data_IF_215148874782
#
_entry.id   IF_215148874782
#
_cell.length_a   1.000
_cell.length_b   1.000
_cell.length_c   1.000
_cell.angle_alpha   90.00
_cell.angle_beta   90.00
_cell.angle_gamma   90.00
#
_symmetry.space_group_name_H-M   'P 1'
#
loop_
_entity.id
_entity.type
_entity.pdbx_description
1 polymer ?
#
# COMPACT_ATOMS: atom_id res chain seq x y z
N UNK A 1 21.76 -21.72 10.86
CA UNK A 1 21.29 -23.05 10.36
C UNK A 1 19.95 -23.19 9.76
N UNK A 2 19.06 -23.42 8.48
CA UNK A 2 18.34 -23.21 7.78
C UNK A 2 18.38 -24.71 6.87
N UNK A 3 17.33 -25.80 7.36
CA UNK A 3 17.39 -26.63 7.05
C UNK A 3 15.83 -27.05 6.48
N UNK A 4 15.09 -27.28 5.13
CA UNK A 4 13.81 -27.99 4.91
C UNK A 4 13.86 -29.10 4.58
N UNK A 5 13.06 -30.48 5.05
CA UNK A 5 12.48 -31.26 4.56
C UNK A 5 11.07 -31.63 4.73
N UNK A 6 11.27 -31.46 3.11
CA UNK A 6 9.26 -31.77 2.52
C UNK A 6 9.06 -29.74 2.91
N UNK A 7 7.82 -30.07 3.74
CA UNK A 7 7.05 -29.12 3.88
C UNK A 7 7.76 -28.54 5.64
N UNK A 8 8.39 -29.19 6.33
CA UNK A 8 9.20 -28.40 7.43
C UNK A 8 10.28 -27.84 6.84
N UNK A 9 10.26 -26.72 7.69
CA UNK A 9 11.38 -25.83 7.88
C UNK A 9 12.19 -25.91 9.63
N UNK A 10 13.66 -25.53 9.45
CA UNK A 10 13.98 -25.80 10.74
C UNK A 10 15.01 -24.66 10.54
N UNK A 11 14.59 -23.91 11.95
CA UNK A 11 16.10 -23.13 12.29
C UNK A 11 16.58 -23.09 13.06
N UNK A 12 17.84 -22.89 13.50
CA UNK A 12 18.51 -22.02 14.10
C UNK A 12 19.38 -21.38 14.73
N UNK A 13 19.47 -20.60 15.53
CA UNK A 13 19.92 -19.26 15.94
C UNK A 13 20.69 -18.94 17.02
N UNK A 14 21.87 -18.92 17.21
CA UNK A 14 22.85 -18.56 18.37
C UNK A 14 23.33 -17.19 18.39
N UNK A 15 22.91 -16.06 19.63
CA UNK A 15 23.91 -14.74 19.75
C UNK A 15 24.42 -14.70 20.87
N UNK A 16 25.75 -14.36 20.57
CA UNK A 16 26.20 -14.04 21.99
C UNK A 16 26.68 -12.70 22.24
N UNK A 17 26.26 -12.08 23.18
CA UNK A 17 26.46 -10.83 23.44
C UNK A 17 27.36 -10.40 24.48
N UNK A 18 28.83 -9.17 23.71
CA UNK A 18 29.67 -8.58 24.73
C UNK A 18 29.25 -7.23 25.22
N UNK A 19 29.88 -6.87 26.40
CA UNK A 19 29.57 -5.76 26.91
C UNK A 19 30.26 -4.64 26.01
N UNK A 20 30.74 -4.66 25.33
CA UNK A 20 31.27 -3.51 24.50
C UNK A 20 30.40 -3.18 23.40
N UNK A 21 29.79 -4.16 23.07
CA UNK A 21 28.85 -4.29 21.90
C UNK A 21 27.47 -4.60 21.77
N UNK A 22 26.00 -4.35 22.32
CA UNK A 22 24.78 -4.55 22.29
C UNK A 22 24.13 -3.37 21.30
N UNK A 23 23.66 -4.26 20.84
CA UNK A 23 22.27 -4.02 20.26
C UNK A 23 21.21 -3.78 20.90
N UNK A 24 20.52 -2.34 20.62
CA UNK A 24 18.79 -1.63 21.69
C UNK A 24 17.91 -2.80 21.62
N UNK A 25 18.42 -3.67 20.22
CA UNK A 25 17.47 -4.88 20.24
C UNK A 25 17.39 -5.98 21.07
N UNK A 26 18.04 -6.05 22.08
CA UNK A 26 18.43 -7.42 23.23
C UNK A 26 18.50 -6.73 24.85
N UNK A 27 17.77 -7.09 25.39
CA UNK A 27 17.69 -6.86 27.13
C UNK A 27 19.32 -6.47 27.76
N UNK A 28 19.50 -5.76 28.14
CA UNK A 28 21.00 -5.09 28.60
C UNK A 28 21.84 -6.20 29.39
N UNK A 29 20.99 -7.10 30.09
CA UNK A 29 21.61 -8.25 31.19
C UNK A 29 21.36 -9.72 30.41
N UNK A 30 21.23 -9.84 29.03
CA UNK A 30 21.53 -11.15 27.93
C UNK A 30 22.71 -10.73 27.71
N UNK A 31 23.03 -12.67 28.06
CA UNK A 31 24.78 -12.82 28.03
C UNK A 31 24.79 -13.31 26.50
N UNK A 32 23.80 -14.37 26.27
CA UNK A 32 23.44 -15.52 24.85
C UNK A 32 22.03 -15.38 25.06
N UNK A 33 21.81 -15.63 23.55
CA UNK A 33 20.19 -16.51 23.32
C UNK A 33 20.24 -17.40 22.07
N UNK A 34 19.88 -19.12 22.68
CA UNK A 34 20.06 -19.79 21.40
C UNK A 34 18.73 -20.40 20.91
N UNK A 35 18.02 -20.21 19.78
CA UNK A 35 16.98 -20.59 19.64
C UNK A 35 16.53 -21.92 18.90
N UNK A 36 15.77 -22.59 18.59
CA UNK A 36 15.70 -23.74 17.51
C UNK A 36 13.92 -23.61 17.26
N UNK A 37 13.68 -23.72 15.88
CA UNK A 37 12.56 -23.42 15.88
C UNK A 37 12.37 -24.94 14.59
N UNK A 38 11.13 -25.23 15.20
CA UNK A 38 10.41 -26.29 13.88
C UNK A 38 9.35 -25.54 13.34
N UNK A 39 8.77 -25.34 11.86
CA UNK A 39 7.94 -24.91 11.39
C UNK A 39 7.21 -26.11 10.35
N UNK A 40 6.26 -26.61 10.40
CA UNK A 40 5.37 -27.20 10.03
C UNK A 40 3.73 -27.24 9.75
N UNK A 41 3.60 -27.50 8.09
CA UNK A 41 2.51 -27.42 7.94
C UNK A 41 1.18 -28.88 7.28
N UNK A 42 0.70 -29.26 7.95
CA UNK A 42 -0.50 -30.41 7.85
C UNK A 42 -1.44 -29.76 6.70
N UNK A 43 -1.89 -30.76 5.88
CA UNK A 43 -3.32 -30.94 5.43
C UNK A 43 -4.10 -31.28 6.16
N UNK A 44 -5.11 -30.75 6.63
CA UNK A 44 -6.52 -31.15 7.26
C UNK A 44 -7.58 -31.09 6.20
N UNK A 45 -7.88 -31.78 5.98
CA UNK A 45 -8.92 -31.81 4.26
C UNK A 45 -8.68 -30.85 3.36
N UNK A 46 -8.97 -29.81 2.67
CA UNK A 46 -8.60 -29.03 1.58
C UNK A 46 -7.83 -27.45 2.17
N UNK A 47 -7.39 -27.55 3.56
CA UNK A 47 -6.59 -26.76 4.18
C UNK A 47 -5.52 -26.95 5.11
N UNK A 48 -4.17 -25.79 5.30
CA UNK A 48 -3.12 -26.48 5.76
C UNK A 48 -3.21 -25.65 6.98
N UNK A 49 -2.94 -26.17 7.91
CA UNK A 49 -3.00 -25.47 9.43
C UNK A 49 -1.08 -25.60 9.56
N UNK A 50 -0.82 -24.40 9.66
CA UNK A 50 0.63 -24.44 10.07
C UNK A 50 0.52 -24.40 11.79
N UNK A 51 1.63 -25.08 11.85
CA UNK A 51 2.07 -25.75 13.49
C UNK A 51 3.60 -24.98 13.80
N UNK A 52 3.83 -24.28 14.72
CA UNK A 52 4.97 -24.02 14.91
C UNK A 52 5.92 -24.37 16.69
N UNK A 53 6.92 -24.82 16.19
CA UNK A 53 7.84 -25.32 17.60
C UNK A 53 9.07 -24.32 17.68
N UNK A 54 9.20 -24.10 19.32
CA UNK A 54 9.87 -23.17 19.27
C UNK A 54 10.71 -23.70 21.01
N UNK A 55 12.02 -23.97 21.03
CA UNK A 55 12.71 -23.90 21.79
C UNK A 55 13.58 -22.64 21.67
N UNK A 56 13.51 -21.98 23.18
CA UNK A 56 14.58 -20.70 23.13
C UNK A 56 15.45 -20.87 25.00
N UNK A 57 16.70 -20.93 25.10
CA UNK A 57 17.67 -20.69 26.11
C UNK A 57 17.88 -19.33 26.09
N UNK A 58 18.15 -18.61 27.03
CA UNK A 58 18.75 -17.42 27.54
C UNK A 58 19.35 -17.30 28.81
N UNK A 59 20.75 -16.92 28.33
CA UNK A 59 21.53 -16.65 29.81
C UNK A 59 21.98 -15.24 29.95
N UNK A 60 21.78 -14.91 31.47
CA UNK A 60 21.81 -13.76 31.61
C UNK A 60 23.47 -13.53 32.40
N UNK A 61 24.02 -11.88 32.71
CA UNK A 61 25.12 -11.80 32.65
C UNK A 61 25.17 -11.93 34.21
N UNK A 62 24.19 -12.14 35.64
CA UNK A 62 24.04 -12.42 36.65
C UNK A 62 24.00 -13.90 36.92
N UNK A 63 24.37 -14.66 35.57
CA UNK A 63 24.24 -16.62 35.76
C UNK A 63 22.75 -16.65 35.85
N UNK A 64 21.78 -16.17 35.75
CA UNK A 64 20.62 -16.34 35.91
C UNK A 64 20.72 -17.18 34.14
N UNK A 65 19.45 -18.03 34.13
CA UNK A 65 18.89 -18.50 32.68
C UNK A 65 17.16 -19.14 32.48
N UNK A 66 17.08 -19.04 31.44
CA UNK A 66 15.39 -19.17 31.17
C UNK A 66 15.48 -20.14 30.14
N UNK A 67 14.33 -21.12 30.30
CA UNK A 67 14.64 -21.52 28.95
C UNK A 67 12.81 -21.59 28.76
N UNK A 68 12.53 -21.41 27.75
CA UNK A 68 11.23 -21.23 27.13
C UNK A 68 11.15 -21.92 25.94
N UNK A 69 9.41 -22.44 26.16
CA UNK A 69 9.23 -23.10 24.78
C UNK A 69 7.52 -22.41 24.41
N UNK A 70 7.40 -22.73 23.14
CA UNK A 70 6.34 -22.13 22.48
C UNK A 70 6.08 -23.21 21.36
N UNK A 71 4.84 -23.50 21.46
CA UNK A 71 3.80 -24.38 20.55
C UNK A 71 2.74 -23.61 20.05
N UNK A 72 3.08 -23.31 19.24
CA UNK A 72 1.83 -22.46 17.85
C UNK A 72 0.75 -23.29 16.83
N UNK A 73 -0.57 -23.31 16.63
CA UNK A 73 -1.28 -23.97 16.07
C UNK A 73 -1.79 -22.69 15.50
N UNK A 74 -2.06 -22.78 13.89
CA UNK A 74 -3.28 -22.04 13.48
C UNK A 74 -3.98 -22.42 12.23
N UNK A 75 -5.40 -22.15 12.69
CA UNK A 75 -6.66 -21.97 11.53
C UNK A 75 -7.15 -21.02 11.29
N UNK A 76 -7.73 -20.97 9.80
CA UNK A 76 -8.64 -20.45 9.47
C UNK A 76 -10.16 -20.43 9.04
N UNK A 77 -10.78 -20.13 9.39
CA UNK A 77 -12.37 -20.45 9.27
C UNK A 77 -13.53 -19.24 8.89
N UNK A 78 -13.43 -19.65 7.20
CA UNK A 78 -14.21 -17.97 6.65
C UNK A 78 -13.00 -16.46 6.43
N UNK A 79 -13.92 -16.03 7.33
CA UNK A 79 -12.68 -14.52 7.64
C UNK A 79 -12.12 -14.59 9.06
N UNK A 80 -11.84 -15.40 9.75
CA UNK A 80 -11.43 -15.97 11.31
C UNK A 80 -10.33 -16.50 11.27
N UNK A 81 -8.85 -15.81 11.90
CA UNK A 81 -7.72 -16.76 12.11
C UNK A 81 -8.23 -17.01 13.84
N UNK A 82 -7.95 -18.25 13.67
CA UNK A 82 -7.49 -18.82 15.06
C UNK A 82 -6.19 -19.21 15.38
N UNK A 83 -5.29 -19.09 16.76
CA UNK A 83 -4.56 -19.24 16.80
C UNK A 83 -4.19 -19.73 18.59
N UNK A 84 -3.84 -21.12 18.62
CA UNK A 84 -4.14 -21.33 19.71
C UNK A 84 -2.29 -21.51 20.09
N UNK A 85 -2.10 -21.11 21.40
CA UNK A 85 -0.39 -21.68 21.52
C UNK A 85 -0.20 -21.90 22.88
N UNK A 86 1.07 -22.21 23.32
CA UNK A 86 1.57 -23.48 24.73
C UNK A 86 3.13 -22.93 24.52
N UNK A 87 2.74 -21.72 25.86
CA UNK A 87 4.03 -21.24 26.55
C UNK A 87 4.59 -21.69 27.73
N UNK A 88 5.84 -22.45 27.62
CA UNK A 88 5.92 -22.86 28.70
C UNK A 88 7.26 -21.82 29.24
N UNK A 89 7.81 -21.52 30.14
CA UNK A 89 8.97 -21.09 31.04
C UNK A 89 9.42 -21.47 32.19
N UNK A 90 10.40 -21.99 32.35
CA UNK A 90 11.37 -22.37 33.28
C UNK A 90 12.40 -21.32 33.85
N UNK A 91 12.24 -20.75 35.11
CA UNK A 91 13.77 -19.71 35.09
C UNK A 91 14.15 -20.69 36.02
N UNK A 92 15.98 -20.28 35.65
CA UNK A 92 16.70 -21.07 36.78
C UNK A 92 17.79 -19.60 37.23
N UNK A 93 17.93 -19.58 38.51
CA UNK A 93 18.90 -18.70 39.28
C UNK A 93 20.28 -18.77 39.48
N UNK A 94 21.35 -18.02 39.38
CA UNK A 94 22.61 -18.62 39.61
C UNK A 94 22.60 -18.67 41.54
N UNK A 95 21.60 -18.15 41.95
CA UNK A 95 21.79 -18.20 43.27
C UNK A 95 20.61 -18.49 44.02
N UNK A 96 20.27 -18.80 45.02
CA UNK A 96 18.86 -19.10 45.43
C UNK A 96 17.47 -20.04 45.00
N UNK A 97 16.67 -20.15 45.47
CA UNK A 97 15.47 -21.48 45.08
C UNK A 97 14.96 -21.10 43.68
N UNK A 98 14.97 -21.94 42.68
CA UNK A 98 14.56 -21.82 41.38
C UNK A 98 12.98 -21.41 41.27
N UNK A 99 12.54 -20.40 40.45
CA UNK A 99 10.93 -20.62 40.74
C UNK A 99 10.30 -21.65 40.14
N UNK A 100 9.00 -22.37 40.52
CA UNK A 100 8.28 -22.88 39.79
C UNK A 100 7.99 -22.62 38.03
N UNK A 101 8.33 -23.70 37.06
CA UNK A 101 7.79 -23.81 35.97
C UNK A 101 6.50 -23.07 35.59
N UNK A 102 6.25 -22.19 34.91
CA UNK A 102 5.46 -21.87 34.23
C UNK A 102 4.63 -22.33 32.83
N UNK A 103 3.32 -22.56 32.71
CA UNK A 103 2.76 -23.05 31.18
C UNK A 103 1.75 -22.36 31.11
N UNK A 104 1.90 -21.69 30.26
CA UNK A 104 0.63 -20.53 29.69
C UNK A 104 -0.56 -21.33 28.55
N UNK A 105 -1.60 -21.15 28.04
CA UNK A 105 -2.24 -21.32 26.81
C UNK A 105 -2.64 -20.16 26.43
N UNK A 106 -2.78 -19.62 25.38
CA UNK A 106 -3.34 -18.81 24.72
C UNK A 106 -3.97 -18.63 23.85
N UNK A 107 -5.27 -18.04 23.67
CA UNK A 107 -6.01 -18.40 22.27
C UNK A 107 -6.09 -17.00 21.93
N UNK A 108 -5.62 -16.87 20.47
CA UNK A 108 -5.71 -15.59 19.66
C UNK A 108 -7.14 -15.90 18.76
N UNK A 109 -8.11 -14.72 18.74
CA UNK A 109 -9.02 -15.08 17.43
C UNK A 109 -8.57 -13.57 16.69
N UNK A 110 -8.96 -13.48 15.22
CA UNK A 110 -8.65 -12.69 14.51
C UNK A 110 -10.00 -12.89 13.43
N UNK A 111 -10.44 -11.36 13.13
CA UNK A 111 -11.35 -11.38 12.09
C UNK A 111 -12.22 -10.03 11.71
N UNK A 112 -12.27 -10.45 10.05
CA UNK A 112 -12.76 -9.13 9.45
C UNK A 112 -14.01 -9.31 8.96
N UNK A 113 -15.00 -8.85 9.58
CA UNK A 113 -16.38 -8.14 9.19
C UNK A 113 -16.96 -7.24 8.71
N UNK A 114 -16.68 -7.33 7.28
CA UNK A 114 -16.88 -5.95 6.26
C UNK A 114 -15.93 -5.05 6.77
N UNK A 115 -16.59 -3.48 7.25
CA UNK A 115 -15.46 -2.72 8.01
C UNK A 115 -14.79 -2.90 9.22
N UNK A 116 -15.37 -3.80 9.90
CA UNK A 116 -14.98 -4.04 11.58
C UNK A 116 -14.18 -5.28 11.58
N UNK A 117 -13.20 -4.98 11.98
CA UNK A 117 -11.85 -5.46 12.55
C UNK A 117 -12.02 -6.10 13.77
N UNK A 118 -11.92 -7.14 14.51
CA UNK A 118 -12.04 -7.81 15.49
C UNK A 118 -11.15 -8.64 16.27
N UNK A 119 -10.11 -8.43 17.34
CA UNK A 119 -9.15 -9.38 18.15
C UNK A 119 -9.34 -9.44 19.27
N UNK A 120 -9.22 -10.87 20.01
CA UNK A 120 -9.32 -11.41 20.77
C UNK A 120 -8.41 -11.94 21.11
N UNK A 121 -7.42 -11.82 22.34
CA UNK A 121 -6.95 -12.89 23.33
C UNK A 121 -7.75 -13.01 24.30
N UNK A 122 -7.25 -14.39 24.96
CA UNK A 122 -7.09 -15.14 26.17
C UNK A 122 -6.46 -15.90 26.54
N UNK A 123 -6.25 -15.60 27.92
CA UNK A 123 -4.75 -16.44 28.38
C UNK A 123 -4.82 -17.16 29.63
N UNK A 124 -4.60 -18.26 30.15
CA UNK A 124 -5.07 -19.24 30.95
C UNK A 124 -3.44 -20.18 31.48
N UNK A 125 -3.17 -20.00 32.92
CA UNK A 125 -2.31 -20.58 33.54
C UNK A 125 -2.67 -22.06 33.57
N UNK A 126 -1.89 -23.10 33.12
CA UNK A 126 -1.87 -24.33 33.43
C UNK A 126 -0.78 -24.76 34.22
N UNK A 127 0.14 -24.07 34.49
CA UNK A 127 1.21 -24.96 35.32
C UNK A 127 1.60 -23.69 36.15
N UNK A 128 1.96 -23.68 37.35
CA UNK A 128 2.31 -22.56 38.63
C UNK A 128 1.05 -22.25 38.79
N UNK A 129 0.63 -20.27 38.68
CA UNK A 129 -0.43 -19.45 39.12
C UNK A 129 -1.86 -20.68 37.95
N UNK A 130 -2.07 -21.61 38.14
CA UNK A 130 -3.38 -21.77 37.51
C UNK A 130 -4.63 -21.05 37.39
N UNK A 131 -5.39 -21.43 36.50
CA UNK A 131 -6.49 -20.36 36.19
C UNK A 131 -6.74 -19.93 35.09
N UNK A 132 -7.67 -18.85 34.72
CA UNK A 132 -8.07 -17.68 33.97
C UNK A 132 -6.88 -16.58 34.47
N UNK A 133 -6.09 -16.49 33.57
CA UNK A 133 -5.24 -14.87 33.76
C UNK A 133 -6.14 -13.55 32.97
N UNK A 134 -6.11 -13.40 31.69
CA UNK A 134 -6.36 -12.14 30.77
C UNK A 134 -7.20 -12.56 30.05
N UNK A 135 -8.39 -11.37 29.58
CA UNK A 135 -9.17 -11.53 28.01
C UNK A 135 -8.83 -9.72 27.71
N UNK A 136 -8.47 -10.02 26.46
CA UNK A 136 -8.68 -8.40 25.69
C UNK A 136 -9.79 -8.54 24.49
N UNK A 137 -10.60 -8.30 24.05
CA UNK A 137 -11.32 -7.97 22.74
C UNK A 137 -11.20 -6.61 22.28
N UNK A 138 -10.40 -6.36 21.06
CA UNK A 138 -10.33 -5.19 20.84
C UNK A 138 -11.78 -5.30 19.17
N UNK A 139 -12.10 -4.20 18.84
CA UNK A 139 -12.81 -3.51 17.72
C UNK A 139 -12.77 -2.79 17.50
N UNK A 140 -11.89 -2.94 15.83
CA UNK A 140 -11.65 -1.51 15.02
C UNK A 140 -12.52 -1.05 13.98
N UNK A 141 -13.68 -0.12 13.67
CA UNK A 141 -14.09 -0.31 12.59
C UNK A 141 -13.32 1.41 11.93
N UNK A 142 -13.85 1.35 10.61
CA UNK A 142 -13.80 2.70 10.02
C UNK A 142 -15.37 3.39 9.44
N UNK A 143 -15.35 4.32 10.00
CA UNK A 143 -16.88 5.33 10.05
C UNK A 143 -16.16 6.26 8.82
N UNK A 144 -16.06 6.00 7.25
CA UNK A 144 -15.84 6.95 6.62
C UNK A 144 -14.63 6.65 5.99
N UNK A 145 -14.11 7.57 4.94
CA UNK A 145 -12.87 7.46 4.98
C UNK A 145 -11.77 8.02 5.48
N UNK A 146 -11.88 9.20 6.38
CA UNK A 146 -10.81 9.78 7.72
C UNK A 146 -11.07 9.42 9.14
N UNK A 147 -11.92 8.60 9.35
CA UNK A 147 -12.08 7.96 10.72
C UNK A 147 -12.47 6.77 10.78
N UNK A 148 -11.57 6.68 12.12
CA UNK A 148 -11.58 5.33 12.74
C UNK A 148 -12.04 5.26 13.69
N UNK A 149 -12.72 4.26 14.45
CA UNK A 149 -13.08 3.87 16.19
C UNK A 149 -12.74 2.71 16.29
N UNK A 150 -11.88 2.56 18.09
CA UNK A 150 -11.76 1.75 18.32
C UNK A 150 -12.36 1.15 19.80
N UNK A 151 -12.67 0.37 19.53
CA UNK A 151 -13.22 -0.42 21.25
C UNK A 151 -12.64 -1.49 21.88
N UNK A 152 -12.19 -1.25 23.77
CA UNK A 152 -11.13 -2.25 23.64
C UNK A 152 -12.01 -2.63 25.34
N UNK A 153 -12.16 -3.91 25.04
CA UNK A 153 -13.03 -4.44 26.74
C UNK A 153 -12.00 -5.39 27.02
N UNK A 154 -11.19 -5.34 28.19
CA UNK A 154 -10.26 -6.32 28.43
C UNK A 154 -11.12 -6.57 30.26
N UNK A 155 -10.32 -8.04 30.83
CA UNK A 155 -9.85 -8.38 31.90
C UNK A 155 -9.00 -8.83 32.50
N UNK A 156 -8.01 -8.51 34.16
CA UNK A 156 -7.15 -9.48 34.59
C UNK A 156 -8.13 -9.70 35.36
N UNK A 157 -7.51 -11.29 35.96
CA UNK A 157 -8.07 -12.08 36.86
C UNK A 157 -7.31 -11.77 38.33
N UNK A 158 -5.97 -11.74 38.30
CA UNK A 158 -4.72 -10.86 39.37
C UNK A 158 -5.21 -9.91 40.25
N UNK A 159 -5.91 -8.78 39.56
CA UNK A 159 -6.34 -7.42 40.45
C UNK A 159 -7.95 -7.82 39.87
N UNK A 160 -8.76 -8.93 39.81
CA UNK A 160 -10.62 -8.48 39.01
C UNK A 160 -10.30 -7.58 38.49
N UNK A 161 -9.55 -6.85 37.82
CA UNK A 161 -9.79 -5.74 37.43
C UNK A 161 -10.58 -5.78 35.33
N UNK A 162 -11.64 -4.83 35.66
CA UNK A 162 -12.32 -5.18 33.90
C UNK A 162 -11.28 -3.81 33.40
N UNK A 163 -11.90 -3.57 32.18
CA UNK A 163 -11.23 -2.33 31.48
C UNK A 163 -12.08 -1.92 30.31
N UNK A 164 -12.65 -0.81 30.18
CA UNK A 164 -12.97 -0.32 28.84
C UNK A 164 -12.51 0.75 28.47
N UNK A 165 -11.93 0.50 26.99
CA UNK A 165 -11.67 1.92 26.29
C UNK A 165 -12.63 2.24 25.12
N UNK A 166 -12.28 3.37 24.78
CA UNK A 166 -12.91 3.98 23.24
C UNK A 166 -11.72 4.78 22.74
N UNK A 167 -11.80 4.76 22.03
CA UNK A 167 -10.72 5.63 20.87
C UNK A 167 -11.64 6.41 19.79
N UNK A 168 -11.32 7.01 19.08
CA UNK A 168 -11.71 7.81 18.01
C UNK A 168 -10.36 8.60 17.52
N UNK A 169 -10.02 8.10 16.02
CA UNK A 169 -9.22 8.92 15.41
C UNK A 169 -9.74 9.50 13.99
N UNK A 170 -9.55 10.88 13.69
CA UNK A 170 -9.76 11.55 12.67
C UNK A 170 -8.83 12.11 12.27
N UNK A 171 -8.49 11.97 10.67
CA UNK A 171 -7.51 12.10 9.97
C UNK A 171 -7.64 13.60 9.12
N UNK A 172 -7.40 14.14 9.15
CA UNK A 172 -6.98 15.50 8.09
C UNK A 172 -5.83 15.79 7.01
N UNK A 173 -5.93 16.12 6.32
CA UNK A 173 -4.52 16.53 5.74
C UNK A 173 -3.27 16.66 6.01
N UNK A 174 -3.42 17.53 6.95
CA UNK A 174 -1.95 17.56 7.47
C UNK A 174 -1.86 17.23 8.54
N UNK A 175 -2.99 16.66 9.98
CA UNK A 175 -2.25 16.09 10.75
C UNK A 175 -3.67 15.18 11.01
N UNK A 176 -3.25 13.97 12.08
CA UNK A 176 -4.20 13.06 12.52
C UNK A 176 -4.94 13.68 13.87
N UNK A 177 -5.80 13.49 14.84
CA UNK A 177 -6.41 13.44 15.75
C UNK A 177 -6.78 12.44 16.62
N UNK A 178 -6.62 11.43 18.00
CA UNK A 178 -6.86 10.86 17.96
C UNK A 178 -6.93 10.81 19.73
N UNK A 179 -8.34 11.17 19.63
CA UNK A 179 -8.88 10.78 21.56
C UNK A 179 -8.97 9.36 21.85
N UNK A 180 -8.80 9.18 23.15
CA UNK A 180 -8.97 8.19 24.06
C UNK A 180 -9.53 8.40 25.40
N UNK A 181 -10.10 7.36 25.84
CA UNK A 181 -10.45 7.35 27.06
C UNK A 181 -10.64 5.81 27.66
N UNK A 182 -10.38 5.58 28.73
CA UNK A 182 -10.13 4.19 29.65
C UNK A 182 -10.65 4.59 30.66
N UNK A 183 -11.52 3.29 31.05
CA UNK A 183 -12.38 3.33 32.52
C UNK A 183 -11.57 1.69 33.08
N UNK A 184 -11.35 1.96 34.27
CA UNK A 184 -11.13 0.53 34.76
C UNK A 184 -12.13 0.26 35.73
N UNK A 185 -12.58 -0.84 36.51
CA UNK A 185 -13.36 -1.55 37.58
C UNK A 185 -12.83 -0.88 39.07
N UNK A 186 -11.60 -0.97 38.75
CA UNK A 186 -11.01 0.01 39.98
C UNK A 186 -11.27 1.34 40.48
N UNK A 187 -11.80 1.85 39.80
CA UNK A 187 -12.24 3.36 39.70
C UNK A 187 -11.16 4.43 38.29
N UNK A 188 -10.04 3.77 38.16
CA UNK A 188 -8.62 4.49 37.68
C UNK A 188 -9.85 5.21 36.01
N UNK A 189 -9.75 6.33 35.83
CA UNK A 189 -10.11 6.73 34.34
C UNK A 189 -9.12 7.61 33.72
N UNK A 190 -9.21 6.97 32.48
CA UNK A 190 -7.76 8.01 31.91
C UNK A 190 -8.44 8.52 30.73
N UNK A 191 -7.70 9.76 29.92
CA UNK A 191 -8.22 10.49 28.64
C UNK A 191 -7.30 10.79 28.32
N UNK A 192 -7.08 10.58 26.91
CA UNK A 192 -5.81 11.08 25.65
C UNK A 192 -6.14 11.82 24.90
N UNK A 193 -5.38 12.85 24.37
CA UNK A 193 -5.61 12.95 23.24
C UNK A 193 -4.23 13.46 22.75
N UNK A 194 -3.89 12.75 21.30
CA UNK A 194 -2.87 12.77 20.55
C UNK A 194 -2.77 13.18 19.12
N UNK A 195 -2.03 14.04 18.94
CA UNK A 195 -1.82 14.99 17.97
C UNK A 195 -0.59 14.01 17.10
N UNK A 196 -1.01 13.62 15.74
CA UNK A 196 0.26 12.79 14.77
C UNK A 196 0.04 14.04 13.61
N UNK A 197 1.47 14.51 12.97
CA UNK A 197 1.78 14.68 12.14
C UNK A 197 2.99 14.43 11.53
N UNK A 198 3.55 14.56 10.17
CA UNK A 198 4.63 14.79 9.44
C UNK A 198 4.89 15.63 9.00
N UNK A 199 6.26 16.22 8.74
CA UNK A 199 7.17 16.93 8.26
C UNK A 199 7.75 16.40 6.51
N UNK A 200 7.97 17.09 5.86
CA UNK A 200 8.37 16.90 4.87
C UNK A 200 8.96 17.77 3.92
N UNK A 201 9.96 17.76 3.05
CA UNK A 201 10.40 18.86 2.68
C UNK A 201 9.76 19.30 0.92
N UNK A 202 9.46 20.53 1.30
CA UNK A 202 8.21 21.30 -0.49
C UNK A 202 9.08 21.75 -1.53
N UNK A 203 10.16 20.71 -2.20
CA UNK A 203 10.81 21.14 -3.74
C UNK A 203 10.23 22.07 -4.46
N UNK A 204 9.12 22.67 -4.22
CA UNK A 204 8.35 22.90 -5.25
C UNK A 204 8.31 24.56 -4.89
N UNK A 205 7.54 24.46 -3.43
CA UNK A 205 6.78 25.84 -2.58
C UNK A 205 8.08 26.72 -1.78
N UNK A 206 9.04 25.36 -1.33
CA UNK A 206 9.73 25.71 -0.49
C UNK A 206 9.44 25.59 0.60
N UNK A 207 10.37 25.27 1.99
CA UNK A 207 10.27 25.15 3.71
C UNK A 207 9.94 24.10 3.26
N UNK A 208 8.64 23.29 4.27
CA UNK A 208 8.58 22.03 4.50
C UNK A 208 6.57 21.79 4.70
N UNK A 209 6.15 20.52 3.99
CA UNK A 209 4.71 20.53 4.40
C UNK A 209 4.03 19.18 5.14
N UNK A 210 3.47 19.74 5.82
CA UNK A 210 2.42 19.12 7.42
C UNK A 210 1.64 18.21 6.32
N UNK A 211 1.53 16.68 6.76
CA UNK A 211 0.89 15.94 6.04
C UNK A 211 0.35 14.92 7.07
N UNK A 212 -0.27 14.43 7.51
CA UNK A 212 -1.46 12.83 8.32
C UNK A 212 -0.59 11.61 7.78
N UNK A 213 0.10 11.72 6.44
CA UNK A 213 0.71 10.61 6.35
C UNK A 213 1.86 10.64 6.84
N UNK A 214 2.77 9.52 7.08
CA UNK A 214 4.10 9.22 6.88
C UNK A 214 4.69 9.53 6.30
N UNK A 215 5.17 10.72 6.12
CA UNK A 215 5.77 11.09 4.48
C UNK A 215 7.15 10.89 4.80
N UNK A 216 7.91 10.34 6.06
CA UNK A 216 9.45 9.69 5.58
C UNK A 216 9.64 8.44 5.76
N UNK A 217 8.48 7.53 5.95
CA UNK A 217 8.37 6.28 5.01
C UNK A 217 7.73 5.63 3.59
N UNK A 218 6.83 6.62 3.05
CA UNK A 218 6.57 6.51 2.12
C UNK A 218 7.06 7.31 0.71
N UNK A 219 7.02 7.20 -0.33
CA UNK A 219 7.38 7.58 -1.51
C UNK A 219 6.39 8.61 -1.73
N UNK A 220 6.83 9.91 -2.28
CA UNK A 220 6.28 11.18 -2.47
C UNK A 220 6.70 11.64 -4.03
N UNK A 221 5.68 12.40 -4.71
CA UNK A 221 6.08 13.33 -6.24
C UNK A 221 5.30 14.30 -5.60
N UNK A 222 5.70 15.33 -6.60
CA UNK A 222 4.80 16.76 -6.87
C UNK A 222 5.18 17.26 -8.66
N UNK A 223 3.71 17.14 -8.59
CA UNK A 223 3.38 17.06 -10.12
C UNK A 223 2.71 18.46 -10.62
N UNK A 224 3.34 18.95 -11.60
CA UNK A 224 3.07 20.13 -11.98
C UNK A 224 2.59 20.09 -13.63
N UNK A 225 0.94 20.15 -14.29
CA UNK A 225 0.43 20.24 -15.37
C UNK A 225 0.69 21.55 -15.85
N UNK A 226 0.87 21.61 -17.36
CA UNK A 226 0.98 22.85 -17.96
C UNK A 226 0.47 21.98 -19.34
N UNK A 227 -0.03 23.13 -20.52
CA UNK A 227 0.00 23.27 -21.33
C UNK A 227 1.25 23.46 -22.30
N UNK A 228 1.83 22.55 -23.29
CA UNK A 228 2.96 22.32 -24.17
C UNK A 228 3.24 23.19 -25.05
N UNK A 229 3.02 24.33 -25.29
CA UNK A 229 2.63 24.76 -27.11
C UNK A 229 3.40 24.46 -27.59
N UNK A 230 4.47 24.45 -27.57
CA UNK A 230 5.46 23.58 -28.87
C UNK A 230 5.99 22.22 -28.63
N UNK A 231 5.70 21.71 -28.09
CA UNK A 231 5.15 20.54 -28.11
C UNK A 231 7.06 19.78 -27.61
N UNK A 232 7.79 19.99 -26.77
CA UNK A 232 8.97 19.84 -26.61
C UNK A 232 8.95 18.92 -25.38
N UNK A 233 8.14 18.91 -24.78
CA UNK A 233 8.00 18.19 -23.51
C UNK A 233 8.61 19.07 -21.91
N UNK A 234 9.32 19.87 -22.30
CA UNK A 234 9.74 20.86 -21.44
C UNK A 234 9.11 22.26 -20.81
N UNK A 235 8.51 22.42 -19.64
CA UNK A 235 7.83 23.44 -18.94
C UNK A 235 8.53 24.70 -18.81
N UNK A 236 8.26 25.88 -20.13
CA UNK A 236 8.80 26.79 -20.03
C UNK A 236 7.73 28.17 -19.10
N UNK A 237 8.72 28.88 -18.98
CA UNK A 237 8.26 30.28 -17.74
C UNK A 237 7.23 30.78 -18.36
N UNK A 238 6.19 30.83 -19.65
CA UNK A 238 5.29 31.96 -20.39
C UNK A 238 4.17 30.71 -20.61
N UNK A 239 4.52 29.23 -19.98
CA UNK A 239 3.30 28.29 -21.15
C UNK A 239 2.74 28.65 -19.47
N UNK A 240 1.44 28.15 -19.91
CA UNK A 240 -0.27 28.34 -19.11
C UNK A 240 0.05 26.85 -18.30
N UNK A 241 -0.47 26.30 -16.66
CA UNK A 241 -0.74 25.74 -16.18
C UNK A 241 -2.01 25.51 -16.04
N UNK A 242 -2.71 24.40 -15.95
CA UNK A 242 -3.50 23.77 -15.86
C UNK A 242 -3.66 23.65 -14.65
N UNK A 243 -5.44 24.21 -13.91
CA UNK A 243 -5.61 23.74 -12.67
C UNK A 243 -6.82 22.82 -12.58
N UNK A 244 -7.29 22.05 -11.35
CA UNK A 244 -8.57 21.41 -11.28
C UNK A 244 -8.26 20.17 -11.97
N UNK A 245 -7.17 19.68 -12.70
CA UNK A 245 -6.78 18.71 -13.24
C UNK A 245 -6.40 17.49 -11.83
N UNK A 246 -7.26 16.38 -12.24
CA UNK A 246 -6.92 15.32 -11.56
C UNK A 246 -5.71 14.35 -11.97
N UNK A 247 -5.07 13.49 -10.98
CA UNK A 247 -3.71 13.09 -11.62
C UNK A 247 -4.02 11.65 -10.98
N UNK A 248 -3.53 10.64 -11.77
CA UNK A 248 -3.36 9.08 -11.61
C UNK A 248 -2.19 8.68 -10.92
N UNK A 249 -1.95 7.64 -9.69
CA UNK A 249 -0.62 6.98 -9.62
C UNK A 249 -1.13 5.14 -9.54
N UNK A 250 -0.85 4.81 -10.66
CA UNK A 250 -1.28 3.33 -11.27
C UNK A 250 -2.37 3.39 -11.63
N UNK A 251 -4.09 2.79 -11.49
CA UNK A 251 -5.23 2.78 -11.59
C UNK A 251 -5.80 3.15 -11.06
N UNK A 252 -5.54 4.34 -10.06
CA UNK A 252 -6.46 4.97 -9.10
C UNK A 252 -5.96 6.43 -9.08
N UNK A 253 -7.11 6.74 -8.72
CA UNK A 253 -6.78 9.10 -8.58
C UNK A 253 -6.09 9.02 -7.43
N UNK A 254 -5.05 9.78 -7.20
CA UNK A 254 -4.14 10.21 -6.03
C UNK A 254 -4.34 11.90 -6.28
N UNK A 255 -4.20 12.28 -4.95
CA UNK A 255 -3.79 13.69 -4.53
C UNK A 255 -5.35 14.11 -4.65
N UNK A 256 -4.96 15.72 -4.26
CA UNK A 256 -5.88 16.35 -4.44
C UNK A 256 -5.48 17.10 -6.20
N UNK A 257 -6.95 17.42 -6.52
CA UNK A 257 -6.99 18.67 -7.99
C UNK A 257 -5.42 19.35 -7.86
N UNK A 258 -4.72 19.91 -9.11
CA UNK A 258 -3.85 21.09 -9.33
C UNK A 258 -4.42 22.24 -9.22
N UNK A 259 -3.45 23.00 -8.23
CA UNK A 259 -3.99 24.04 -7.36
C UNK A 259 -3.59 25.08 -8.64
N UNK A 260 -4.03 26.45 -8.55
CA UNK A 260 -3.96 27.27 -9.35
C UNK A 260 -2.58 27.72 -9.95
N UNK A 261 -1.99 26.77 -9.34
CA UNK A 261 0.26 27.00 -10.23
C UNK A 261 -0.24 25.97 -10.80
N UNK A 262 -0.84 24.79 -11.15
CA UNK A 262 -1.06 23.68 -11.88
C UNK A 262 -0.35 22.69 -10.97
N UNK A 263 -0.13 22.71 -10.03
CA UNK A 263 0.36 21.66 -8.95
C UNK A 263 -0.31 20.85 -7.72
N UNK A 264 0.12 19.59 -7.52
CA UNK A 264 -0.30 19.00 -6.72
C UNK A 264 0.94 18.00 -5.87
N UNK A 265 0.37 17.55 -5.03
CA UNK A 265 0.86 16.73 -4.13
C UNK A 265 0.49 15.32 -4.51
N UNK A 266 1.50 13.82 -4.25
CA UNK A 266 1.07 13.01 -4.62
C UNK A 266 1.64 12.21 -3.48
N UNK A 267 1.09 11.63 -2.28
CA UNK A 267 1.68 10.84 -0.94
C UNK A 267 1.26 9.46 -1.12
N UNK A 268 1.54 8.73 -0.29
CA UNK A 268 1.75 7.26 0.15
C UNK A 268 1.64 6.37 -0.71
N UNK A 269 2.67 6.68 -1.83
CA UNK A 269 3.61 5.99 -2.82
C UNK A 269 4.19 4.95 -2.13
N UNK A 270 4.09 3.79 -3.11
CA UNK A 270 4.81 2.40 -2.32
C UNK A 270 6.12 2.74 -2.58
N UNK A 271 7.54 2.53 -1.06
CA UNK A 271 8.83 2.65 -1.95
C UNK A 271 9.44 1.82 -2.63
N UNK A 272 10.19 1.84 -3.45
CA UNK A 272 11.12 1.13 -4.46
C UNK A 272 9.66 0.29 -5.46
N UNK A 273 9.25 0.61 -5.71
CA UNK A 273 8.06 0.19 -6.66
C UNK A 273 7.79 1.15 -7.92
N UNK A 274 7.95 1.07 -9.24
CA UNK A 274 7.64 1.72 -9.81
C UNK A 274 6.36 1.90 -9.65
N UNK A 275 5.53 3.00 -10.32
CA UNK A 275 4.44 3.67 -10.44
C UNK A 275 4.14 4.69 -11.64
N UNK A 276 3.27 4.82 -12.63
CA UNK A 276 2.96 5.58 -13.54
C UNK A 276 2.33 6.45 -12.76
N UNK A 277 2.43 7.96 -12.99
CA UNK A 277 1.88 8.71 -12.65
C UNK A 277 1.41 9.48 -13.81
N UNK A 278 0.24 10.11 -13.99
CA UNK A 278 -0.22 10.36 -15.28
C UNK A 278 -1.74 11.29 -15.15
N UNK A 279 -2.23 12.10 -16.14
CA UNK A 279 -3.41 12.71 -15.90
C UNK A 279 -4.56 12.11 -16.07
N UNK A 280 -5.59 12.21 -15.29
CA UNK A 280 -7.29 11.76 -15.70
C UNK A 280 -7.73 12.75 -16.88
N UNK A 281 -7.44 11.88 -18.25
CA UNK A 281 -8.03 13.14 -19.14
C UNK A 281 -9.51 13.76 -19.02
N UNK A 282 -10.60 12.50 -18.16
CA UNK A 282 -11.65 12.70 -17.90
C UNK A 282 -11.89 14.28 -16.96
N UNK A 283 -10.67 14.70 -16.19
CA UNK A 283 -10.73 15.85 -15.00
C UNK A 283 -10.29 17.19 -16.17
N UNK A 284 -10.19 17.16 -17.69
CA UNK A 284 -9.73 18.16 -18.34
C UNK A 284 -10.61 18.92 -18.65
N UNK A 285 -10.31 20.51 -18.32
CA UNK A 285 -11.56 21.30 -18.62
C UNK A 285 -11.99 21.84 -19.77
N UNK A 286 -10.76 21.43 -20.70
CA UNK A 286 -10.64 21.68 -21.92
C UNK A 286 -11.05 20.52 -23.24
N UNK A 287 -11.99 20.03 -23.73
CA UNK A 287 -12.06 19.20 -24.59
C UNK A 287 -10.84 18.71 -25.77
N UNK A 288 -10.32 19.79 -26.15
CA UNK A 288 -9.22 20.01 -27.42
C UNK A 288 -8.17 19.85 -26.54
N UNK A 289 -7.85 19.58 -25.13
CA UNK A 289 -6.76 19.34 -24.55
C UNK A 289 -6.49 17.84 -23.98
N UNK A 290 -5.15 17.32 -24.17
CA UNK A 290 -5.18 16.30 -24.03
C UNK A 290 -3.78 16.05 -23.60
N UNK A 291 -3.41 14.54 -22.10
CA UNK A 291 -1.91 14.69 -22.10
C UNK A 291 -1.18 14.33 -23.13
N UNK A 292 0.33 14.63 -23.30
CA UNK A 292 1.08 14.59 -24.43
C UNK A 292 1.83 12.79 -24.45
N UNK A 293 1.44 12.55 -22.97
CA UNK A 293 2.15 10.75 -22.78
C UNK A 293 1.25 10.21 -22.00
N UNK A 294 0.89 8.97 -22.01
CA UNK A 294 0.74 8.36 -20.64
C UNK A 294 0.73 8.40 -19.42
N UNK A 295 2.01 9.13 -19.44
CA UNK A 295 2.31 9.80 -17.73
C UNK A 295 4.25 9.89 -17.87
N UNK A 296 4.40 9.87 -16.72
CA UNK A 296 6.06 9.65 -16.03
C UNK A 296 6.25 8.24 -15.29
N UNK A 297 6.58 7.42 -15.34
CA UNK A 297 7.18 6.15 -14.29
C UNK A 297 7.97 6.80 -13.49
N UNK A 298 7.72 6.94 -12.02
CA UNK A 298 8.76 7.40 -11.09
C UNK A 298 9.11 6.02 -10.28
N UNK A 299 9.95 5.60 -9.57
CA UNK A 299 10.50 4.99 -8.42
C UNK A 299 10.66 5.53 -7.19
N UNK A 300 9.63 6.16 -6.57
CA UNK A 300 9.74 6.74 -5.51
C UNK A 300 10.71 6.01 -4.02
N UNK A 301 11.11 6.96 -3.40
CA UNK A 301 12.38 6.53 -2.70
C UNK A 301 11.71 7.33 -1.12
N UNK A 302 11.74 6.43 -0.12
CA UNK A 302 11.69 6.94 1.09
C UNK A 302 11.32 8.57 1.57
N UNK A 303 10.34 9.38 1.71
CA UNK A 303 10.94 10.87 2.60
C UNK A 303 11.69 11.92 1.39
N UNK A 304 11.91 11.12 0.49
CA UNK A 304 12.46 11.98 -0.89
C UNK A 304 11.44 11.93 -1.82
N UNK A 305 11.18 13.29 -2.42
CA UNK A 305 9.97 13.71 -2.73
C UNK A 305 9.96 13.67 -4.54
N UNK A 306 9.79 13.35 -5.33
CA UNK A 306 10.46 13.18 -7.21
C UNK A 306 9.38 14.58 -7.76
N UNK A 307 9.83 15.40 -8.18
CA UNK A 307 9.31 16.40 -9.10
C UNK A 307 9.16 16.34 -10.46
N UNK A 308 7.89 16.16 -10.85
CA UNK A 308 7.80 15.62 -12.69
C UNK A 308 6.90 16.85 -13.15
N UNK A 309 6.89 17.18 -14.61
CA UNK A 309 6.23 17.97 -15.24
C UNK A 309 5.12 17.09 -16.40
N UNK A 310 3.73 17.25 -16.16
CA UNK A 310 3.25 16.50 -16.84
C UNK A 310 2.41 17.60 -18.24
N UNK A 311 3.18 17.74 -19.15
CA UNK A 311 3.16 18.13 -20.58
C UNK A 311 1.15 17.68 -20.78
N UNK A 312 0.74 18.74 -21.11
CA UNK A 312 -0.44 18.78 -22.09
C UNK A 312 -0.75 19.06 -23.51
N UNK A 313 -0.91 18.72 -24.96
CA UNK A 313 -0.79 19.27 -26.17
C UNK A 313 -2.38 19.37 -26.55
N UNK A 314 -2.72 20.85 -26.83
CA UNK A 314 -3.74 20.94 -27.70
C UNK A 314 -3.86 19.73 -28.60
N UNK A 315 -5.33 19.68 -29.39
CA UNK A 315 -5.55 18.46 -30.12
C UNK A 315 -6.27 18.74 -31.10
N UNK A 316 -7.51 18.09 -31.59
CA UNK A 316 -8.32 18.22 -32.90
C UNK A 316 -8.81 17.29 -33.16
N UNK A 317 -9.57 16.82 -34.22
CA UNK A 317 -10.69 16.37 -34.67
C UNK A 317 -10.13 15.69 -36.36
N UNK A 318 -9.42 14.38 -37.18
CA UNK A 318 -9.43 14.24 -38.68
C UNK A 318 -10.86 13.51 -38.74
N UNK A 319 -11.68 14.20 -39.68
CA UNK A 319 -12.53 13.55 -40.05
C UNK A 319 -12.41 13.70 -41.66
N UNK A 320 -12.95 12.57 -42.43
CA UNK A 320 -13.06 12.55 -43.99
C UNK A 320 -13.84 11.44 -44.15
N UNK A 321 -14.19 11.35 -45.74
CA UNK A 321 -14.60 9.88 -46.30
C UNK A 321 -14.17 9.08 -47.53
N UNK A 322 -13.96 8.03 -46.73
CA UNK A 322 -13.21 6.63 -47.90
C UNK A 322 -13.74 6.46 -48.93
N UNK A 323 -13.43 6.87 -50.05
CA UNK A 323 -13.91 6.34 -51.15
C UNK A 323 -12.87 5.47 -52.07
N UNK A 324 -13.14 4.17 -52.54
CA UNK A 324 -12.76 4.13 -54.28
C UNK A 324 -12.66 4.49 -55.38
N UNK A 325 -11.92 4.55 -55.85
CA UNK A 325 -12.02 5.37 -57.29
C UNK A 325 -13.10 4.77 -57.96
N UNK A 326 -13.96 6.37 -58.40
CA UNK A 326 -15.57 6.17 -59.07
C UNK A 326 -15.94 6.22 -57.54
N UNK A 327 -15.64 6.63 -56.57
CA UNK A 327 -16.62 7.61 -55.52
C UNK A 327 -17.54 6.55 -54.76
N UNK A 328 -17.56 5.15 -54.83
CA UNK A 328 -18.29 4.06 -53.79
C UNK A 328 -17.15 4.45 -52.56
N UNK A 329 -18.21 4.63 -51.70
CA UNK A 329 -17.99 4.40 -50.53
C UNK A 329 -17.23 3.32 -50.00
N UNK A 330 -15.87 3.06 -48.59
CA UNK A 330 -15.68 1.76 -48.29
C UNK A 330 -15.44 1.07 -46.76
N UNK A 331 -16.56 0.77 -46.72
CA UNK A 331 -17.66 0.34 -45.07
C UNK A 331 -15.96 -0.49 -44.52
N UNK A 332 -16.29 0.03 -43.06
CA UNK A 332 -15.40 -1.35 -42.18
C UNK A 332 -14.21 -1.08 -42.39
N UNK A 333 -13.21 -0.37 -43.20
CA UNK A 333 -11.68 -0.27 -43.04
C UNK A 333 -10.96 0.29 -42.52
N UNK A 334 -10.02 -0.38 -41.80
CA UNK A 334 -9.63 -0.12 -40.98
C UNK A 334 -8.60 1.05 -41.06
N UNK A 335 -8.41 2.41 -40.63
CA UNK A 335 -7.41 3.31 -40.95
C UNK A 335 -6.46 3.68 -39.70
N UNK A 336 -5.22 4.25 -40.10
CA UNK A 336 -4.33 4.09 -38.97
C UNK A 336 -3.54 5.89 -39.53
N UNK A 337 -3.37 6.33 -38.42
CA UNK A 337 -3.00 7.29 -38.21
C UNK A 337 -1.76 7.76 -38.26
N UNK A 338 -0.14 7.77 -38.67
CA UNK A 338 1.25 7.61 -38.27
C UNK A 338 1.55 9.14 -38.36
N UNK A 339 2.67 9.14 -37.49
CA UNK A 339 3.86 10.12 -37.00
C UNK A 339 4.93 10.34 -38.13
N UNK A 340 5.43 11.26 -37.65
CA UNK A 340 7.01 11.25 -38.74
C UNK A 340 7.41 10.56 -39.06
N UNK A 341 7.91 10.13 -38.05
CA UNK A 341 8.65 8.62 -37.81
C UNK A 341 8.20 7.42 -38.25
N UNK A 342 6.98 7.67 -38.82
CA UNK A 342 6.30 5.85 -38.73
C UNK A 342 5.53 4.93 -38.49
N UNK A 343 5.19 5.73 -37.09
CA UNK A 343 4.71 4.94 -36.08
C UNK A 343 3.00 5.10 -35.78
N UNK A 344 2.19 4.10 -35.12
CA UNK A 344 0.93 4.11 -35.40
C UNK A 344 0.49 5.02 -34.17
N UNK A 345 -0.13 6.24 -34.37
CA UNK A 345 -0.57 6.86 -33.33
C UNK A 345 -1.85 6.85 -32.91
N UNK A 346 -3.08 6.60 -33.99
CA UNK A 346 -4.32 6.59 -33.84
C UNK A 346 -4.76 5.45 -34.50
N UNK A 347 -5.91 4.83 -34.52
CA UNK A 347 -7.17 3.91 -35.63
C UNK A 347 -8.31 3.88 -35.73
N UNK A 348 -8.91 3.77 -36.74
CA UNK A 348 -9.90 4.07 -36.61
C UNK A 348 -10.96 3.13 -37.24
N UNK A 349 -12.28 3.01 -37.84
CA UNK A 349 -12.45 2.68 -38.71
C UNK A 349 -13.52 3.20 -39.20
N UNK A 350 -13.76 3.03 -40.87
CA UNK A 350 -14.97 3.67 -41.53
C UNK A 350 -16.59 3.57 -41.60
N UNK A 351 -17.01 4.04 -41.43
CA UNK A 351 -18.41 4.07 -41.20
C UNK A 351 -19.06 3.14 -42.90
N UNK A 352 -20.93 2.99 -42.46
CA UNK A 352 -21.02 2.63 -43.96
C UNK A 352 -20.97 3.52 -45.24
N UNK A 353 -21.46 4.40 -44.85
CA UNK A 353 -21.26 5.88 -46.17
C UNK A 353 -19.45 6.26 -46.44
N UNK A 354 -18.22 5.35 -45.65
CA UNK A 354 -17.08 5.58 -45.83
C UNK A 354 -16.71 6.71 -45.02
N UNK A 355 -17.35 7.52 -43.70
CA UNK A 355 -17.07 8.33 -42.72
C UNK A 355 -15.74 7.94 -41.99
N UNK A 356 -15.12 8.58 -41.37
CA UNK A 356 -14.63 8.49 -40.65
C UNK A 356 -13.80 9.50 -39.75
N UNK A 357 -13.47 8.91 -38.43
CA UNK A 357 -12.89 10.07 -37.51
C UNK A 357 -11.98 9.61 -36.81
N UNK A 358 -11.07 10.54 -36.42
CA UNK A 358 -9.97 10.34 -35.77
C UNK A 358 -10.02 11.60 -34.44
N UNK A 359 -10.82 11.45 -33.26
CA UNK A 359 -10.98 11.93 -32.20
C UNK A 359 -9.51 12.21 -31.29
N UNK A 360 -9.33 13.68 -30.57
CA UNK A 360 -8.50 14.05 -29.83
C UNK A 360 -6.91 13.41 -30.50
N UNK A 361 -6.49 14.09 -31.25
CA UNK A 361 -5.39 14.06 -32.59
C UNK A 361 -4.69 15.43 -32.25
N UNK A 362 -3.26 15.40 -31.67
CA UNK A 362 -2.61 16.06 -31.21
C UNK A 362 -1.88 17.01 -32.35
N UNK A 363 -2.11 18.23 -32.27
CA UNK A 363 -1.56 19.50 -33.37
C UNK A 363 -0.10 18.50 -33.76
N UNK A 364 -0.10 18.12 -35.08
CA UNK A 364 1.03 17.87 -35.63
C UNK A 364 1.18 17.57 -37.51
N UNK A 365 2.21 16.64 -38.02
CA UNK A 365 1.85 16.36 -39.02
C UNK A 365 1.79 14.97 -39.19
N UNK A 366 0.85 14.26 -40.01
CA UNK A 366 0.58 12.70 -39.52
C UNK A 366 0.47 12.62 -41.50
N UNK A 367 0.53 10.94 -41.47
CA UNK A 367 -0.04 10.55 -42.50
C UNK A 367 -0.87 9.05 -42.13
N UNK A 368 -2.04 9.56 -42.87
CA UNK A 368 -3.28 8.71 -43.08
C UNK A 368 -2.70 7.53 -44.01
N UNK A 369 -3.05 6.39 -43.68
CA UNK A 369 -3.21 4.81 -44.43
C UNK A 369 -4.45 4.14 -44.14
N UNK A 370 -4.03 2.87 -45.00
CA UNK A 370 -5.29 1.89 -44.76
C UNK A 370 -4.46 0.85 -43.81
N UNK A 371 -5.21 0.36 -42.81
CA UNK A 371 -4.08 -1.06 -42.27
C UNK A 371 -4.28 -2.13 -43.26
N UNK A 372 -3.09 -2.50 -42.87
CA UNK A 372 -2.59 -3.36 -43.75
C UNK A 372 -3.69 -4.75 -43.93
N UNK A 373 -4.03 -5.55 -42.71
CA UNK A 373 -5.17 -5.86 -43.13
C UNK A 373 -6.09 -5.87 -43.93
N UNK A 374 -7.06 -4.49 -43.82
CA UNK A 374 -8.01 -3.99 -44.04
C UNK A 374 -7.59 -4.09 -45.89
N UNK A 375 -6.17 -3.47 -45.55
CA UNK A 375 -6.28 -3.15 -47.59
C UNK A 375 -5.84 -4.55 -48.23
N UNK A 376 -5.67 -5.66 -47.05
CA UNK A 376 -5.50 -7.25 -47.98
C UNK A 376 -6.69 -7.39 -48.32
N UNK A 377 -7.61 -7.08 -47.73
CA UNK A 377 -8.92 -7.65 -47.41
C UNK A 377 -9.99 -7.24 -48.56
N UNK A 378 -9.79 -5.71 -49.00
CA UNK A 378 -10.73 -5.03 -49.46
C UNK A 378 -9.51 -4.79 -50.78
N UNK A 379 -8.55 -5.56 -51.09
CA UNK A 379 -8.03 -5.15 -51.93
C UNK A 379 -7.39 -3.48 -53.05
N UNK A 380 -6.85 -2.82 -52.06
CA UNK A 380 -6.14 -1.49 -52.18
C UNK A 380 -4.58 -1.05 -51.95
N UNK A 381 -4.56 -0.18 -52.06
CA UNK A 381 -3.17 -0.01 -51.79
C UNK A 381 -3.00 0.98 -49.96
N UNK A 382 -2.70 0.61 -49.36
CA UNK A 382 -2.76 1.40 -47.97
C UNK A 382 -2.20 2.49 -48.26
N UNK A 383 -1.81 2.79 -48.97
CA UNK A 383 -1.07 4.49 -48.93
C UNK A 383 -2.70 5.34 -49.99
N UNK A 384 -2.90 6.34 -49.30
CA UNK A 384 -4.76 7.08 -49.57
C UNK A 384 -3.56 8.26 -49.71
N UNK A 385 -4.18 8.73 -51.32
CA UNK A 385 -3.81 10.26 -51.64
C UNK A 385 -5.46 11.01 -51.22
N UNK A 386 -4.78 12.26 -50.79
CA UNK A 386 -5.98 12.74 -50.02
C UNK A 386 -5.91 14.10 -51.55
N UNK A 387 -7.36 14.22 -51.88
CA UNK A 387 -7.49 15.11 -52.51
C UNK A 387 -8.60 16.31 -51.69
#
# INVERSE_FOLDING_TARGET
MLGQLGQTLVSAQSVWLSNKFRSERYDADLRSEQSVSVDHSFKIGTKYVPLSLQGTYKKRTNGDSTLEGLARLSFNIKQITTTGELIWEQNKRAFGTDPPGRLDAVLRVNGRFGGLRLRGEAKFGLMGDKGFRQSRLTGEWRAGEHSDWRAELGYEASGKKGLLGLGYTRRFDKFALTGQVRAATDGTVSAGLNLAFSLGPDPVRGGFRMSSEKLAASGQAYATVFQDENADGIRQAHEKVEKAVELTAGLSARGEPTDDRGQTFIGGLTPYVPVLIGIDASSLPDPFVQPATSGVVVTPRPGIPVVIDLPLVSAGEISGTLLREGGRSLNGVGLELLDKAGRVVKVTRSEYDGFFLFESVPYGAYRLRVAALSATVVKVNPDIDMQ
#
